data_IF_601983523420
#
_entry.id   IF_601983523420
#
_cell.length_a   1.000
_cell.length_b   1.000
_cell.length_c   1.000
_cell.angle_alpha   90.00
_cell.angle_beta   90.00
_cell.angle_gamma   90.00
#
_symmetry.space_group_name_H-M   'P 1'
#
loop_
_entity.id
_entity.type
_entity.pdbx_description
1 polymer ?
#
# COMPACT_ATOMS: atom_id res chain seq x y z
N UNK A 1 -46.39 -50.04 -7.48
CA UNK A 1 -44.94 -50.07 -6.98
C UNK A 1 -44.03 -49.92 -7.51
N UNK A 2 -43.97 -50.51 -8.78
CA UNK A 2 -42.66 -50.56 -9.58
C UNK A 2 -42.64 -48.81 -10.11
N UNK A 3 -43.51 -48.04 -10.15
CA UNK A 3 -43.20 -46.52 -10.57
C UNK A 3 -42.57 -45.99 -9.19
N UNK A 4 -42.91 -46.15 -7.93
CA UNK A 4 -42.18 -45.61 -6.95
C UNK A 4 -40.49 -45.98 -6.86
N UNK A 5 -40.34 -47.25 -7.62
CA UNK A 5 -39.04 -48.01 -7.28
C UNK A 5 -38.16 -47.37 -8.38
N UNK A 6 -38.77 -46.60 -9.42
CA UNK A 6 -37.92 -46.10 -10.69
C UNK A 6 -38.14 -44.99 -10.00
N UNK A 7 -38.80 -44.07 -9.08
CA UNK A 7 -38.89 -42.96 -8.95
C UNK A 7 -37.82 -42.29 -7.68
N UNK A 8 -37.43 -43.79 -6.69
CA UNK A 8 -36.30 -43.46 -5.95
C UNK A 8 -34.87 -44.31 -6.11
N UNK A 9 -34.81 -44.62 -7.69
CA UNK A 9 -33.46 -45.19 -8.30
C UNK A 9 -33.11 -43.88 -9.01
N UNK A 10 -34.07 -42.78 -9.07
CA UNK A 10 -33.85 -41.31 -10.40
C UNK A 10 -33.40 -40.51 -9.40
N UNK A 11 -34.32 -40.62 -8.04
CA UNK A 11 -33.34 -39.19 -6.74
C UNK A 11 -32.05 -40.06 -5.81
N UNK A 12 -31.32 -41.56 -6.16
CA UNK A 12 -30.60 -42.03 -5.72
C UNK A 12 -29.37 -41.77 -6.20
N UNK A 13 -28.33 -40.31 -5.42
CA UNK A 13 -27.02 -40.41 -6.39
C UNK A 13 -27.07 -39.32 -7.59
N UNK A 14 -26.14 -38.24 -7.62
CA UNK A 14 -25.80 -37.56 -8.31
C UNK A 14 -25.12 -38.01 -9.91
N UNK A 15 -25.60 -37.08 -10.65
CA UNK A 15 -24.79 -38.19 -12.09
C UNK A 15 -23.57 -37.56 -12.13
N UNK A 16 -22.63 -37.83 -13.07
CA UNK A 16 -21.16 -37.84 -13.23
C UNK A 16 -20.78 -36.11 -13.51
N UNK A 17 -21.89 -35.99 -14.21
CA UNK A 17 -21.94 -34.39 -14.91
C UNK A 17 -22.18 -33.01 -13.83
N UNK A 18 -23.53 -33.65 -12.89
CA UNK A 18 -23.50 -32.94 -11.69
C UNK A 18 -22.36 -32.96 -10.47
N UNK A 19 -21.48 -33.72 -10.12
CA UNK A 19 -20.67 -33.53 -9.80
C UNK A 19 -19.50 -32.90 -10.31
N UNK A 20 -19.23 -33.39 -11.46
CA UNK A 20 -17.60 -32.13 -12.10
C UNK A 20 -18.56 -31.13 -12.02
N UNK A 21 -20.02 -30.67 -12.45
CA UNK A 21 -20.07 -29.11 -12.21
C UNK A 21 -19.92 -28.94 -11.03
N UNK A 22 -20.61 -29.41 -10.02
CA UNK A 22 -20.22 -28.65 -8.90
C UNK A 22 -19.15 -28.79 -8.01
N UNK A 23 -18.07 -29.48 -8.82
CA UNK A 23 -16.37 -29.37 -8.61
C UNK A 23 -15.85 -28.40 -9.47
N UNK A 24 -16.43 -28.08 -10.29
CA UNK A 24 -16.21 -26.74 -11.21
C UNK A 24 -16.46 -25.37 -10.42
N UNK A 25 -17.15 -25.11 -9.84
CA UNK A 25 -18.12 -24.36 -9.42
C UNK A 25 -17.02 -24.41 -8.40
N UNK A 26 -17.07 -25.09 -7.23
CA UNK A 26 -16.19 -24.68 -6.32
C UNK A 26 -14.82 -24.74 -6.64
N UNK A 27 -14.60 -24.94 -7.60
CA UNK A 27 -12.97 -24.98 -8.08
C UNK A 27 -12.68 -23.11 -8.04
N UNK A 28 -13.71 -22.86 -8.78
CA UNK A 28 -14.04 -20.96 -9.51
C UNK A 28 -13.99 -20.11 -8.00
N UNK A 29 -14.68 -20.57 -6.99
CA UNK A 29 -15.18 -20.14 -5.94
C UNK A 29 -13.65 -19.91 -4.91
N UNK A 30 -12.95 -20.78 -4.49
CA UNK A 30 -12.24 -21.35 -3.76
C UNK A 30 -11.13 -20.02 -4.66
N UNK A 31 -10.67 -20.31 -5.94
CA UNK A 31 -9.53 -18.93 -6.63
C UNK A 31 -10.14 -17.45 -6.08
N UNK A 32 -11.53 -17.54 -6.42
CA UNK A 32 -12.07 -16.09 -5.99
C UNK A 32 -11.96 -15.72 -4.79
N UNK A 33 -11.66 -16.67 -3.93
CA UNK A 33 -11.77 -15.97 -2.75
C UNK A 33 -10.42 -15.85 -2.28
N UNK A 34 -9.67 -17.19 -2.91
CA UNK A 34 -8.00 -16.83 -2.69
C UNK A 34 -7.57 -15.39 -3.14
N UNK A 35 -8.03 -15.02 -4.56
CA UNK A 35 -7.61 -13.72 -4.84
C UNK A 35 -7.65 -12.59 -4.30
N UNK A 36 -9.00 -12.27 -3.67
CA UNK A 36 -9.51 -11.43 -2.86
C UNK A 36 -8.65 -11.33 -1.80
N UNK A 37 -8.31 -12.40 -0.71
CA UNK A 37 -7.73 -12.47 0.12
C UNK A 37 -5.92 -11.73 -0.05
N UNK A 38 -5.98 -11.99 -1.01
CA UNK A 38 -4.30 -11.51 -1.66
C UNK A 38 -4.11 -10.06 -1.91
N UNK A 39 -5.42 -10.01 -2.65
CA UNK A 39 -5.65 -8.40 -3.37
C UNK A 39 -5.81 -7.38 -1.45
N UNK A 40 -6.68 -7.87 -1.04
CA UNK A 40 -6.53 -7.86 0.30
C UNK A 40 -5.52 -6.76 1.49
N UNK A 41 -4.61 -7.97 1.36
CA UNK A 41 -3.52 -7.87 2.02
C UNK A 41 -2.46 -7.40 1.85
N UNK A 42 -2.15 -7.56 0.33
CA UNK A 42 -1.51 -5.93 -0.29
C UNK A 42 -1.72 -4.72 -0.18
N UNK A 43 -3.11 -4.87 -0.28
CA UNK A 43 -3.68 -3.66 -0.20
C UNK A 43 -3.44 -2.62 0.81
N UNK A 44 -3.33 -3.52 2.08
CA UNK A 44 -3.44 -3.63 3.73
C UNK A 44 -1.61 -3.21 4.12
N UNK A 45 -0.94 -3.69 3.58
CA UNK A 45 0.57 -3.83 3.67
C UNK A 45 0.94 -2.07 2.67
N UNK A 46 0.38 -2.17 1.63
CA UNK A 46 0.39 -0.50 1.25
C UNK A 46 0.38 0.88 1.86
N UNK A 47 -1.28 0.45 2.53
CA UNK A 47 -1.67 1.47 3.05
C UNK A 47 -0.75 1.99 4.43
N UNK A 48 -0.44 0.75 5.05
CA UNK A 48 0.44 0.60 6.41
C UNK A 48 1.99 1.41 5.78
N UNK A 49 2.81 1.37 5.10
CA UNK A 49 4.00 1.88 4.16
C UNK A 49 3.74 3.32 4.31
N UNK A 50 2.61 3.57 3.35
CA UNK A 50 1.92 5.21 2.72
C UNK A 50 2.16 5.79 4.57
N UNK A 51 0.82 5.14 5.48
CA UNK A 51 0.91 5.79 7.04
C UNK A 51 2.42 6.18 7.68
N UNK A 52 3.10 5.20 7.06
CA UNK A 52 4.64 5.32 7.77
C UNK A 52 4.94 6.51 7.05
N UNK A 53 5.65 6.31 6.12
CA UNK A 53 5.96 7.30 4.83
C UNK A 53 5.77 8.81 5.08
N UNK A 54 4.32 8.77 5.82
CA UNK A 54 3.66 9.96 6.14
C UNK A 54 4.10 10.70 7.24
N UNK A 55 4.37 9.81 8.24
CA UNK A 55 4.89 10.21 9.59
C UNK A 55 6.30 10.68 9.04
N UNK A 56 7.33 9.81 8.67
CA UNK A 56 8.39 10.34 8.59
C UNK A 56 8.96 11.53 7.63
N UNK A 57 8.14 12.02 6.48
CA UNK A 57 7.54 13.32 6.02
C UNK A 57 7.10 14.33 6.99
N UNK A 58 6.38 14.09 7.71
CA UNK A 58 5.91 15.08 9.09
C UNK A 58 7.08 15.38 9.85
N UNK A 59 7.85 14.28 10.74
CA UNK A 59 9.00 14.82 11.28
C UNK A 59 9.82 15.40 10.74
N UNK A 60 10.13 15.43 9.36
CA UNK A 60 11.19 15.94 8.27
C UNK A 60 10.72 17.52 8.30
N UNK A 61 9.39 17.83 8.06
CA UNK A 61 8.56 19.26 8.26
C UNK A 61 8.60 19.66 9.57
N UNK A 62 8.58 19.08 11.01
CA UNK A 62 8.56 19.47 11.86
C UNK A 62 10.09 19.44 12.48
N UNK A 63 11.13 19.27 12.02
CA UNK A 63 12.38 19.30 12.05
C UNK A 63 12.82 20.66 11.14
N UNK A 64 12.20 20.70 9.94
CA UNK A 64 12.44 22.30 9.09
C UNK A 64 12.00 23.47 9.84
N UNK A 65 11.04 23.18 10.54
CA UNK A 65 9.64 24.30 11.35
C UNK A 65 11.03 24.79 12.48
N UNK A 66 11.66 23.85 13.12
CA UNK A 66 12.53 24.08 14.06
C UNK A 66 14.03 24.19 14.28
N UNK A 67 15.05 23.03 14.16
CA UNK A 67 16.04 23.13 14.67
C UNK A 67 17.02 22.79 13.19
N UNK A 68 16.38 22.20 12.19
CA UNK A 68 17.17 21.95 11.13
C UNK A 68 16.51 22.82 9.68
N UNK A 69 16.08 24.12 9.60
CA UNK A 69 15.73 24.82 9.05
C UNK A 69 16.92 24.67 7.40
N UNK A 70 16.26 24.97 6.37
CA UNK A 70 16.61 24.79 5.18
C UNK A 70 17.51 26.41 5.20
N UNK A 71 18.68 26.18 4.83
CA UNK A 71 19.85 27.74 4.87
C UNK A 71 19.70 28.38 3.21
N UNK A 72 19.67 27.43 2.10
CA UNK A 72 20.04 27.49 0.81
C UNK A 72 19.15 26.82 -0.15
N UNK A 73 19.25 26.83 -1.06
CA UNK A 73 18.19 26.17 -2.51
C UNK A 73 19.26 24.91 -2.48
N UNK A 74 19.05 23.45 -2.40
CA UNK A 74 20.03 22.55 -3.04
C UNK A 74 18.78 21.06 -2.06
N UNK A 75 19.60 19.89 -2.43
CA UNK A 75 18.96 18.63 -2.02
C UNK A 75 19.79 18.52 -0.69
N UNK A 76 18.71 17.75 0.62
CA UNK A 76 19.05 16.95 1.41
C UNK A 76 18.74 15.85 1.61
N UNK A 77 19.61 14.70 1.53
CA UNK A 77 19.14 13.36 2.49
C UNK A 77 19.54 12.52 3.19
N UNK A 78 18.54 11.87 3.85
CA UNK A 78 18.95 11.31 4.91
C UNK A 78 18.11 9.55 5.11
N UNK A 79 18.67 8.89 6.01
CA UNK A 79 17.83 7.62 6.44
C UNK A 79 17.68 7.57 8.04
N UNK A 80 16.25 7.17 7.78
CA UNK A 80 15.58 7.00 9.44
C UNK A 80 14.74 5.48 9.55
N UNK A 81 15.32 4.81 10.40
CA UNK A 81 14.33 3.69 10.83
C UNK A 81 12.92 4.08 11.60
N UNK A 82 12.29 3.41 11.27
CA UNK A 82 11.05 3.46 11.49
C UNK A 82 9.93 2.42 11.51
N UNK A 83 9.22 1.99 12.36
CA UNK A 83 8.82 0.68 12.51
C UNK A 83 9.25 -0.79 11.58
N UNK A 84 11.28 -0.47 12.35
CA UNK A 84 11.56 -1.54 12.02
C UNK A 84 12.32 -1.70 10.37
N UNK A 85 12.30 -0.55 10.12
CA UNK A 85 12.71 -0.57 8.50
C UNK A 85 13.15 0.74 7.98
N UNK A 86 14.06 0.58 7.31
CA UNK A 86 14.75 1.89 6.66
C UNK A 86 14.22 2.62 5.86
N UNK A 87 14.29 3.79 5.80
CA UNK A 87 13.29 4.97 5.12
C UNK A 87 14.43 6.25 4.65
N UNK A 88 14.48 6.10 3.24
CA UNK A 88 15.43 7.39 2.49
C UNK A 88 14.39 8.44 1.99
N UNK A 89 14.56 9.84 3.34
CA UNK A 89 14.20 10.69 2.35
C UNK A 89 14.67 11.76 2.12
N UNK A 90 14.61 12.43 1.10
CA UNK A 90 15.00 13.43 0.03
C UNK A 90 14.09 14.83 0.21
N UNK A 91 14.95 15.60 0.23
CA UNK A 91 14.21 17.04 0.32
C UNK A 91 15.39 17.69 -0.51
N UNK A 92 14.15 18.62 -1.38
CA UNK A 92 14.40 19.45 -2.44
C UNK A 92 14.09 20.79 -1.98
N UNK A 93 15.32 21.91 -1.69
CA UNK A 93 14.35 23.38 -1.90
C UNK A 93 14.47 24.35 -2.55
N UNK A 94 14.19 24.51 -2.77
CA UNK A 94 14.04 26.33 -3.76
C UNK A 94 13.20 27.51 -3.43
N UNK A 95 14.44 28.31 -3.35
CA UNK A 95 13.64 29.61 -3.12
C UNK A 95 12.83 30.19 -3.87
N UNK A 96 11.30 30.61 -3.92
CA UNK A 96 10.69 31.13 -4.45
C UNK A 96 10.19 32.71 -4.45
N UNK A 97 10.69 33.59 -3.38
CA UNK A 97 10.12 35.06 -2.82
C UNK A 97 11.65 35.14 -1.60
N UNK A 98 11.93 36.38 -1.44
CA UNK A 98 12.81 36.62 -0.08
C UNK A 98 12.39 36.12 1.09
N UNK A 99 11.25 35.58 1.25
CA UNK A 99 10.29 35.34 2.21
C UNK A 99 10.04 33.91 2.66
N UNK A 100 10.17 33.02 1.39
CA UNK A 100 9.39 31.65 1.00
C UNK A 100 10.25 30.85 0.75
N UNK A 101 10.48 29.57 1.06
CA UNK A 101 11.22 28.20 0.16
C UNK A 101 10.13 27.77 -0.12
N UNK A 102 10.05 26.88 -1.16
CA UNK A 102 9.35 25.95 -1.18
C UNK A 102 10.28 24.63 -1.17
N UNK A 103 9.49 23.89 -0.42
CA UNK A 103 10.05 22.49 -0.70
C UNK A 103 9.25 21.14 -1.20
N UNK A 104 10.28 20.13 -1.53
CA UNK A 104 9.36 18.88 -1.73
C UNK A 104 10.21 17.62 -0.50
N UNK A 105 9.37 16.71 -0.39
CA UNK A 105 10.13 15.75 0.48
C UNK A 105 9.84 14.63 -0.36
N UNK A 106 10.44 13.86 -0.81
CA UNK A 106 10.39 12.31 -0.88
C UNK A 106 10.76 11.08 -0.01
N UNK A 107 9.69 10.41 -0.08
CA UNK A 107 9.92 9.26 0.80
C UNK A 107 10.40 7.84 0.20
N UNK A 108 11.10 7.40 0.19
CA UNK A 108 11.29 5.87 -0.16
C UNK A 108 11.70 4.87 0.40
N UNK A 109 11.42 3.51 -0.10
CA UNK A 109 11.32 2.58 0.91
C UNK A 109 12.85 2.17 0.50
N UNK A 110 14.25 1.67 1.63
CA UNK A 110 15.66 2.14 1.37
C UNK A 110 15.98 0.60 0.83
N UNK A 111 15.51 -0.71 0.62
CA UNK A 111 15.65 -1.44 0.06
C UNK A 111 15.26 -1.45 -1.69
N UNK A 112 14.03 -1.00 -1.83
CA UNK A 112 13.38 -1.16 -3.56
C UNK A 112 13.55 0.07 -3.84
N UNK A 113 14.05 1.25 -3.27
CA UNK A 113 13.81 2.55 -3.59
C UNK A 113 12.89 3.15 -4.68
N UNK A 114 11.78 2.69 -4.21
CA UNK A 114 10.34 2.95 -4.50
C UNK A 114 9.80 4.31 -3.92
N UNK A 115 9.13 5.56 -4.73
CA UNK A 115 8.64 6.38 -3.70
C UNK A 115 7.35 6.12 -3.68
N UNK A 116 7.25 6.35 -2.17
CA UNK A 116 6.18 5.46 -1.53
C UNK A 116 5.17 6.88 -0.90
N UNK A 117 6.06 8.01 -1.08
CA UNK A 117 4.89 9.20 -0.26
C UNK A 117 5.93 10.65 -0.92
N UNK A 118 4.89 11.37 -1.44
CA UNK A 118 5.87 12.72 -1.73
C UNK A 118 4.94 14.12 -0.74
N UNK A 119 5.39 15.49 -0.25
CA UNK A 119 4.77 15.78 0.36
C UNK A 119 5.42 17.57 -0.46
N UNK A 120 4.50 18.15 -0.55
CA UNK A 120 5.33 19.62 -1.13
C UNK A 120 4.58 20.62 -0.29
N UNK A 121 4.94 21.68 -0.13
CA UNK A 121 4.81 22.51 0.79
C UNK A 121 5.91 24.23 0.62
N UNK A 122 5.62 24.61 1.47
CA UNK A 122 6.07 26.28 1.70
C UNK A 122 6.75 26.55 3.56
N UNK A 123 7.91 27.37 3.15
CA UNK A 123 8.64 27.12 4.60
C UNK A 123 9.18 29.07 4.65
N UNK A 124 9.04 29.49 5.88
CA UNK A 124 9.52 30.58 6.04
C UNK A 124 11.05 30.75 5.97
N UNK A 125 11.54 31.75 5.40
CA UNK A 125 13.11 32.14 5.72
C UNK A 125 13.10 32.77 6.97
N UNK A 126 14.15 31.79 7.67
CA UNK A 126 14.41 32.73 8.93
C UNK A 126 16.00 33.34 8.73
#
# INVERSE_FOLDING_TARGET
>A
MARLQKKLKTSEGFSLLEVAVALLILSISVIAVYQFITSTSLSSLQLTERVIAREVANNRVALMNTIEPPLMDGPRRGVINMNGKDWLWEEETQSISKEFFQYSIEIKNAKSQQTIFIREGFIEKR
#
